data_IF_898214792839
#
_entry.id   IF_898214792839
#
_cell.length_a   1.000
_cell.length_b   1.000
_cell.length_c   1.000
_cell.angle_alpha   90.00
_cell.angle_beta   90.00
_cell.angle_gamma   90.00
#
_symmetry.space_group_name_H-M   'P 1'
#
loop_
_entity.id
_entity.type
_entity.pdbx_description
1 polymer ?
#
# COMPACT_ATOMS: atom_id res chain seq x y z
N UNK A 1 -52.24 -18.89 0.17
CA UNK A 1 -51.27 -17.33 -0.26
C UNK A 1 -50.09 -17.07 0.30
N UNK A 2 -49.87 -17.06 1.79
CA UNK A 2 -49.21 -16.34 2.52
C UNK A 2 -47.63 -17.22 1.63
N UNK A 3 -47.95 -18.71 1.86
CA UNK A 3 -46.44 -19.52 1.10
C UNK A 3 -45.85 -19.19 0.21
N UNK A 4 -46.51 -19.16 -1.16
CA UNK A 4 -46.87 -18.14 -2.53
C UNK A 4 -45.85 -16.72 -2.14
N UNK A 5 -46.34 -16.04 -1.81
CA UNK A 5 -45.65 -14.98 -1.18
C UNK A 5 -44.12 -15.14 -0.93
N UNK A 6 -43.69 -15.87 0.12
CA UNK A 6 -42.26 -15.97 0.55
C UNK A 6 -41.69 -16.83 -0.23
N UNK A 7 -42.46 -17.23 -1.14
CA UNK A 7 -41.31 -18.08 -1.96
C UNK A 7 -40.59 -17.32 -3.04
N UNK A 8 -41.63 -16.02 -3.64
CA UNK A 8 -41.44 -15.48 -4.66
C UNK A 8 -40.77 -14.30 -4.50
N UNK A 9 -40.69 -13.60 -2.89
CA UNK A 9 -39.77 -12.93 -2.00
C UNK A 9 -38.34 -13.22 -2.05
N UNK A 10 -38.27 -14.67 -1.45
CA UNK A 10 -37.16 -15.04 -1.30
C UNK A 10 -36.60 -15.59 -2.35
N UNK A 11 -37.09 -15.71 -4.01
CA UNK A 11 -36.62 -15.49 -4.83
C UNK A 11 -36.34 -14.45 -5.72
N UNK A 12 -36.60 -13.49 -5.08
CA UNK A 12 -36.69 -12.06 -5.50
C UNK A 12 -35.26 -11.63 -4.94
N UNK A 13 -35.04 -11.90 -3.39
CA UNK A 13 -34.23 -11.39 -2.35
C UNK A 13 -32.92 -12.33 -3.02
N UNK A 14 -32.84 -13.41 -3.40
CA UNK A 14 -31.72 -14.35 -3.93
C UNK A 14 -31.37 -13.98 -5.44
N UNK A 15 -31.89 -13.90 -6.12
CA UNK A 15 -32.03 -13.61 -7.21
C UNK A 15 -31.53 -11.68 -7.24
N UNK A 16 -31.84 -10.90 -6.73
CA UNK A 16 -31.75 -9.44 -6.43
C UNK A 16 -30.52 -9.07 -5.73
N UNK A 17 -30.50 -9.77 -4.70
CA UNK A 17 -29.62 -9.19 -3.22
C UNK A 17 -28.43 -9.95 -3.18
N UNK A 18 -28.16 -11.36 -3.29
CA UNK A 18 -27.17 -11.81 -2.91
C UNK A 18 -26.05 -11.91 -4.06
N UNK A 19 -26.28 -11.79 -5.14
CA UNK A 19 -24.89 -11.51 -5.98
C UNK A 19 -24.22 -10.03 -5.47
N UNK A 20 -25.12 -9.13 -5.20
CA UNK A 20 -24.53 -7.94 -4.80
C UNK A 20 -23.45 -8.04 -3.72
N UNK A 21 -24.28 -9.27 -2.60
CA UNK A 21 -23.60 -9.29 -1.70
C UNK A 21 -22.42 -10.17 -1.28
N UNK A 22 -22.43 -11.32 -2.49
CA UNK A 22 -21.12 -12.12 -2.74
C UNK A 22 -20.29 -11.45 -3.43
N UNK A 23 -20.48 -10.02 -4.54
CA UNK A 23 -19.48 -9.43 -5.27
C UNK A 23 -19.05 -8.82 -4.10
N UNK A 24 -19.48 -8.07 -3.01
CA UNK A 24 -19.26 -7.02 -2.12
C UNK A 24 -18.28 -7.87 -1.31
N UNK A 25 -18.37 -8.74 -0.26
CA UNK A 25 -17.65 -9.90 0.25
C UNK A 25 -16.37 -10.32 -0.60
N UNK A 26 -16.51 -11.00 -1.94
CA UNK A 26 -15.58 -11.08 -2.53
C UNK A 26 -14.68 -10.09 -2.81
N UNK A 27 -15.20 -8.78 -3.01
CA UNK A 27 -14.08 -7.80 -2.71
C UNK A 27 -13.44 -7.46 -1.62
N UNK A 28 -13.95 -7.88 -0.45
CA UNK A 28 -13.24 -7.76 0.78
C UNK A 28 -12.30 -8.90 1.30
N UNK A 29 -12.82 -9.63 0.69
CA UNK A 29 -11.70 -11.05 0.95
C UNK A 29 -10.25 -10.82 0.09
N UNK A 30 -10.71 -9.97 -1.36
CA UNK A 30 -9.84 -10.09 -2.02
C UNK A 30 -7.79 -10.28 -2.05
N UNK A 31 -8.23 -9.10 -1.34
CA UNK A 31 -6.08 -8.81 -0.92
C UNK A 31 -5.49 -9.68 0.23
N UNK A 32 -6.47 -10.49 0.83
CA UNK A 32 -6.26 -11.47 1.21
C UNK A 32 -6.10 -13.33 0.92
N UNK A 33 -6.89 -13.00 -0.58
CA UNK A 33 -6.71 -14.17 -1.20
C UNK A 33 -5.55 -13.95 -2.01
N UNK A 34 -5.09 -12.91 -2.86
CA UNK A 34 -4.37 -12.53 -3.31
C UNK A 34 -2.50 -12.92 -2.34
N UNK A 35 -2.93 -12.37 -1.26
CA UNK A 35 -1.98 -12.39 -0.15
C UNK A 35 -1.51 -13.97 0.02
N UNK A 36 -2.53 -14.92 -0.03
CA UNK A 36 -2.25 -16.30 0.20
C UNK A 36 -1.99 -16.98 -0.90
N UNK A 37 -2.57 -17.00 -2.25
CA UNK A 37 -1.74 -16.70 -3.58
C UNK A 37 -0.23 -16.62 -3.07
N UNK A 38 -0.01 -15.61 -3.33
CA UNK A 38 1.57 -14.96 -3.04
C UNK A 38 2.36 -15.90 -1.86
N UNK A 39 1.93 -16.37 -0.87
CA UNK A 39 2.70 -17.48 0.19
C UNK A 39 2.62 -18.29 -0.66
N UNK A 40 1.90 -18.85 -1.55
CA UNK A 40 1.96 -20.19 -1.96
C UNK A 40 2.76 -20.03 -3.00
N UNK A 41 3.60 -19.37 -3.97
CA UNK A 41 4.52 -18.82 -4.53
C UNK A 41 5.78 -19.15 -3.96
N UNK A 42 5.89 -19.09 -3.00
CA UNK A 42 7.00 -19.20 -2.27
C UNK A 42 8.37 -17.91 -1.55
N UNK A 43 7.76 -16.91 -1.43
CA UNK A 43 8.23 -15.76 -1.34
C UNK A 43 9.07 -15.83 -0.18
N UNK A 44 10.54 -15.62 0.04
CA UNK A 44 11.21 -15.56 1.30
C UNK A 44 11.00 -14.57 2.43
N UNK A 45 11.11 -13.28 1.73
CA UNK A 45 11.06 -12.33 2.33
C UNK A 45 9.40 -11.46 2.62
N UNK A 46 8.97 -11.02 3.17
CA UNK A 46 7.46 -10.05 3.57
C UNK A 46 7.70 -9.17 2.56
N UNK A 47 8.68 -8.10 2.35
CA UNK A 47 8.72 -6.95 1.35
C UNK A 47 8.68 -7.71 -0.18
N UNK A 48 8.88 -8.77 -0.63
CA UNK A 48 8.63 -9.33 -1.71
C UNK A 48 7.11 -10.25 -1.68
N UNK A 49 6.89 -10.76 -1.06
CA UNK A 49 5.16 -11.14 -1.00
C UNK A 49 4.37 -9.87 -1.20
N UNK A 50 4.50 -9.06 -0.33
CA UNK A 50 4.21 -8.05 -0.47
C UNK A 50 3.88 -7.35 -1.48
N UNK A 51 4.89 -6.78 -2.44
CA UNK A 51 5.32 -6.07 -3.85
C UNK A 51 4.54 -6.94 -4.84
N UNK A 52 4.21 -8.52 -4.74
CA UNK A 52 3.69 -9.88 -5.27
C UNK A 52 2.24 -9.34 -5.26
N UNK A 53 1.86 -9.28 -3.94
CA UNK A 53 0.31 -9.41 -3.78
C UNK A 53 -0.36 -7.85 -4.16
N UNK A 54 0.43 -6.75 -3.74
CA UNK A 54 0.13 -5.50 -4.63
C UNK A 54 -0.08 -5.61 -6.09
N UNK A 55 1.04 -6.58 -7.01
CA UNK A 55 0.73 -6.56 -8.22
C UNK A 55 -0.22 -7.02 -8.87
N UNK A 56 -0.83 -8.37 -8.41
CA UNK A 56 -1.68 -9.05 -8.82
C UNK A 56 -2.97 -7.98 -8.38
N UNK A 57 -3.08 -7.16 -7.18
CA UNK A 57 -4.48 -6.69 -6.97
C UNK A 57 -4.61 -5.38 -7.74
N UNK A 58 -3.29 -5.09 -8.14
CA UNK A 58 -3.20 -4.01 -9.22
C UNK A 58 -3.94 -4.37 -10.46
N UNK A 59 -3.58 -5.39 -11.42
CA UNK A 59 -3.83 -6.00 -12.27
C UNK A 59 -5.13 -6.28 -12.14
N UNK A 60 -5.72 -6.65 -10.99
CA UNK A 60 -6.98 -7.21 -11.17
C UNK A 60 -8.32 -5.75 -11.30
N UNK A 61 -7.44 -4.80 -10.05
CA UNK A 61 -8.10 -3.52 -10.51
C UNK A 61 -8.38 -3.27 -11.65
N UNK A 62 -7.26 -2.97 -12.97
CA UNK A 62 -7.26 -2.70 -13.86
C UNK A 62 -8.26 -3.52 -15.29
N UNK A 63 -8.30 -4.86 -15.00
CA UNK A 63 -8.87 -5.36 -15.98
C UNK A 63 -10.20 -5.45 -15.62
N UNK A 64 -10.59 -5.82 -13.74
CA UNK A 64 -11.98 -6.15 -13.69
C UNK A 64 -12.45 -4.88 -13.60
N UNK A 65 -11.64 -3.86 -12.27
CA UNK A 65 -12.38 -2.59 -11.94
C UNK A 65 -12.92 -1.64 -12.93
N UNK A 66 -11.27 -0.95 -13.76
CA UNK A 66 -11.28 -0.64 -15.31
C UNK A 66 -12.13 -0.70 -16.05
N UNK A 67 -11.55 -1.78 -16.70
CA UNK A 67 -11.72 -2.59 -18.07
C UNK A 67 -12.78 -3.08 -18.23
N UNK A 68 -13.26 -3.64 -16.82
CA UNK A 68 -14.43 -4.98 -16.72
C UNK A 68 -15.53 -4.11 -16.46
N UNK A 69 -15.50 -2.91 -15.92
CA UNK A 69 -17.11 -2.00 -15.82
C UNK A 69 -17.32 -0.85 -16.67
N UNK A 70 -16.29 -0.76 -17.55
CA UNK A 70 -16.66 -0.10 -19.05
C UNK A 70 -17.27 -0.86 -20.10
N UNK A 71 -16.72 -2.00 -20.43
CA UNK A 71 -17.12 -3.14 -21.14
C UNK A 71 -17.98 -3.71 -20.87
N UNK A 72 -18.48 -4.03 -19.63
CA UNK A 72 -19.48 -4.57 -19.31
C UNK A 72 -21.10 -3.63 -19.45
N UNK A 73 -20.71 -2.09 -18.43
CA UNK A 73 -21.21 -1.11 -18.88
C UNK A 73 -21.61 -0.95 -20.81
N UNK A 74 -20.82 -0.84 -21.58
CA UNK A 74 -21.00 -0.51 -22.60
C UNK A 74 -21.71 -2.02 -23.34
N UNK A 75 -21.40 -2.93 -23.12
CA UNK A 75 -21.82 -4.26 -23.29
C UNK A 75 -23.57 -4.72 -23.00
N UNK A 76 -24.04 -4.65 -21.84
CA UNK A 76 -25.34 -3.93 -21.16
C UNK A 76 -26.07 -2.81 -22.14
N UNK A 77 -25.55 -1.86 -22.50
CA UNK A 77 -26.11 -0.73 -23.48
C UNK A 77 -25.84 -0.68 -25.23
N UNK A 78 -25.10 -1.86 -25.17
CA UNK A 78 -24.93 -1.96 -26.40
C UNK A 78 -25.19 -3.48 -27.26
N UNK A 79 -25.40 -4.46 -26.64
CA UNK A 79 -25.47 -5.98 -25.86
C UNK A 79 -25.16 -6.18 -27.91
N UNK A 80 -26.22 -5.79 -28.53
CA UNK A 80 -26.53 -6.46 -30.27
C UNK A 80 -25.27 -5.84 -31.12
N UNK A 81 -25.13 -4.82 -30.83
CA UNK A 81 -24.04 -4.18 -31.81
C UNK A 81 -22.63 -5.24 -31.56
N UNK A 82 -22.25 -4.99 -29.61
CA UNK A 82 -20.90 -5.43 -29.83
C UNK A 82 -20.48 -6.59 -30.04
N UNK A 83 -21.79 -7.77 -29.71
CA UNK A 83 -21.56 -9.52 -30.33
C UNK A 83 -21.20 -9.63 -31.65
N UNK A 84 -21.46 -8.64 -32.30
CA UNK A 84 -21.78 -9.07 -34.44
C UNK A 84 -19.96 -7.56 -34.34
N UNK A 85 -19.28 -7.13 -33.87
CA UNK A 85 -18.20 -6.46 -34.17
C UNK A 85 -16.95 -6.81 -34.33
N UNK A 86 -16.49 -6.27 -35.47
CA UNK A 86 -14.69 -6.54 -35.30
C UNK A 86 -13.79 -6.28 -34.53
N UNK A 87 -12.83 -7.07 -33.91
CA UNK A 87 -11.55 -6.68 -33.42
C UNK A 87 -11.73 -5.71 -33.56
N UNK A 88 -10.97 -4.59 -34.08
CA UNK A 88 -10.78 -3.29 -34.94
C UNK A 88 -11.40 -2.37 -34.65
N UNK A 89 -12.41 -2.40 -34.00
CA UNK A 89 -13.46 -1.39 -33.44
C UNK A 89 -13.31 -1.54 -31.94
N UNK A 90 -13.16 -2.67 -31.63
CA UNK A 90 -12.71 -2.46 -29.62
C UNK A 90 -12.54 -0.80 -29.57
N UNK A 91 -11.03 -0.48 -30.04
CA UNK A 91 -10.94 1.21 -29.15
C UNK A 91 -11.72 1.86 -29.39
N UNK A 92 -12.62 2.32 -30.53
CA UNK A 92 -13.22 2.86 -30.83
C UNK A 92 -14.87 2.73 -29.88
N UNK A 93 -15.42 1.76 -29.63
CA UNK A 93 -16.70 1.84 -28.92
C UNK A 93 -16.45 2.00 -27.55
N UNK A 94 -15.03 1.15 -27.27
CA UNK A 94 -14.58 1.67 -25.59
C UNK A 94 -13.91 3.20 -25.75
N UNK A 95 -14.05 3.84 -26.46
CA UNK A 95 -13.59 5.63 -26.50
C UNK A 95 -15.14 5.85 -26.48
N UNK A 96 -16.28 5.62 -26.50
CA UNK A 96 -17.78 6.16 -26.52
C UNK A 96 -17.93 6.04 -25.21
N UNK A 97 -17.44 4.96 -24.78
CA UNK A 97 -18.09 4.17 -23.41
C UNK A 97 -17.91 5.13 -22.21
N UNK A 98 -16.50 5.50 -22.14
CA UNK A 98 -15.97 6.14 -21.50
C UNK A 98 -16.34 7.12 -20.86
N UNK A 99 -16.71 8.25 -21.57
CA UNK A 99 -17.09 9.16 -20.91
C UNK A 99 -18.50 9.27 -20.21
N UNK A 100 -19.56 8.21 -20.73
CA UNK A 100 -20.43 7.66 -20.09
C UNK A 100 -20.55 7.18 -18.76
N UNK A 101 -19.33 6.53 -18.34
CA UNK A 101 -18.86 6.13 -17.28
C UNK A 101 -18.69 7.32 -16.22
N UNK A 102 -18.32 8.15 -16.44
CA UNK A 102 -17.74 9.12 -15.61
C UNK A 102 -18.69 9.25 -14.30
N UNK A 103 -19.64 9.11 -14.29
CA UNK A 103 -20.73 9.51 -13.18
C UNK A 103 -20.32 7.97 -12.09
N UNK A 104 -20.52 6.69 -12.91
CA UNK A 104 -20.12 6.25 -12.08
C UNK A 104 -18.48 6.09 -10.92
N UNK A 105 -17.65 6.71 -11.85
CA UNK A 105 -16.65 6.43 -10.99
C UNK A 105 -16.35 7.91 -10.26
N UNK A 106 -16.93 8.79 -10.46
CA UNK A 106 -17.49 9.89 -9.39
C UNK A 106 -18.12 9.12 -8.22
N UNK A 107 -19.28 8.29 -8.15
CA UNK A 107 -19.37 7.76 -7.07
C UNK A 107 -18.89 6.67 -6.30
N UNK A 108 -17.93 5.95 -7.26
CA UNK A 108 -17.08 5.27 -6.47
C UNK A 108 -16.15 5.90 -6.02
N UNK A 109 -15.58 7.21 -6.23
CA UNK A 109 -13.88 7.48 -5.65
C UNK A 109 -14.87 8.51 -4.26
N UNK A 110 -16.16 8.70 -4.44
CA UNK A 110 -16.76 8.92 -3.09
C UNK A 110 -17.13 8.14 -1.95
N UNK A 111 -17.32 7.15 -2.39
CA UNK A 111 -17.84 5.59 -1.46
C UNK A 111 -16.74 4.91 -1.25
N UNK A 112 -15.27 4.55 -2.10
CA UNK A 112 -14.51 3.87 -1.27
C UNK A 112 -13.60 5.03 -1.06
N UNK A 113 -13.20 5.83 -1.94
CA UNK A 113 -12.37 7.06 -1.47
C UNK A 113 -12.43 7.26 -0.35
N UNK A 114 -13.27 8.33 -0.25
CA UNK A 114 -13.22 9.43 0.62
C UNK A 114 -14.09 8.80 2.33
N UNK A 115 -15.51 8.45 1.81
CA UNK A 115 -16.15 7.25 3.30
C UNK A 115 -14.43 6.23 3.37
N UNK A 116 -14.14 5.46 2.43
CA UNK A 116 -13.15 4.41 3.13
C UNK A 116 -12.14 4.75 3.78
N UNK A 117 -11.27 6.53 3.11
CA UNK A 117 -10.23 6.85 4.10
C UNK A 117 -11.22 7.76 5.44
N UNK A 118 -12.09 7.85 5.36
CA UNK A 118 -12.42 8.77 6.33
C UNK A 118 -12.94 7.51 7.43
N UNK A 119 -13.59 5.77 7.56
CA UNK A 119 -13.31 5.13 7.96
C UNK A 119 -12.31 4.37 8.44
N UNK A 120 -11.10 4.36 7.87
CA UNK A 120 -9.87 3.76 8.05
C UNK A 120 -9.19 4.76 9.33
N UNK A 121 -9.40 5.79 9.53
CA UNK A 121 -9.11 6.79 10.66
C UNK A 121 -9.75 6.47 12.30
N UNK A 122 -10.77 5.90 11.73
CA UNK A 122 -11.59 5.12 13.36
C UNK A 122 -10.94 3.47 13.57
N UNK A 123 -10.45 2.95 12.59
CA UNK A 123 -9.25 1.78 12.87
C UNK A 123 -10.70 0.84 13.40
N UNK A 124 -11.39 0.39 13.23
CA UNK A 124 -12.47 -0.16 13.39
C UNK A 124 -12.19 -1.96 13.83
N UNK A 125 -11.42 -1.83 13.27
CA UNK A 125 -10.71 -3.72 12.92
C UNK A 125 -10.19 -3.65 14.32
N UNK A 126 -8.58 -2.98 14.56
CA UNK A 126 -7.72 -3.28 15.65
C UNK A 126 -8.76 -2.67 17.46
N UNK A 127 -9.79 -1.55 16.88
CA UNK A 127 -10.30 -1.40 17.99
C UNK A 127 -11.07 -2.32 18.75
N UNK A 128 -12.39 -2.93 17.75
CA UNK A 128 -13.01 -3.92 18.31
C UNK A 128 -11.80 -5.37 18.16
N UNK A 129 -10.85 -5.97 18.07
CA UNK A 129 -10.19 -6.66 18.28
C UNK A 129 -9.32 -6.14 19.69
N UNK A 130 -8.80 -5.15 19.97
CA UNK A 130 -8.33 -5.12 21.55
C UNK A 130 -9.37 -5.12 22.39
N UNK A 131 -10.73 -4.56 21.94
CA UNK A 131 -11.49 -5.08 23.36
C UNK A 131 -11.85 -5.88 23.58
N UNK A 132 -11.68 -6.70 22.24
CA UNK A 132 -12.33 -8.22 22.48
C UNK A 132 -11.52 -9.23 22.97
N UNK A 133 -10.35 -9.29 22.68
CA UNK A 133 -8.79 -9.24 23.29
C UNK A 133 -8.63 -9.03 24.87
N UNK A 134 -9.00 -7.88 25.31
CA UNK A 134 -9.14 -7.54 26.83
C UNK A 134 -10.06 -7.76 27.60
N UNK A 135 -11.41 -8.00 26.94
CA UNK A 135 -12.14 -8.91 27.92
C UNK A 135 -12.02 -10.44 27.41
N UNK A 136 -11.16 -11.01 26.54
CA UNK A 136 -11.43 -12.74 27.23
C UNK A 136 -10.06 -12.93 27.50
N UNK A 137 -8.97 -12.94 27.27
CA UNK A 137 -7.28 -13.04 26.83
C UNK A 137 -6.89 -12.29 27.69
N UNK A 138 -6.51 -11.02 27.94
CA UNK A 138 -5.62 -10.00 28.89
C UNK A 138 -5.49 -10.52 30.30
N UNK A 139 -4.82 -11.24 31.32
CA UNK A 139 -4.05 -10.99 32.28
C UNK A 139 -3.44 -10.23 33.15
N UNK A 140 -2.52 -10.02 32.47
CA UNK A 140 -1.38 -8.79 33.10
C UNK A 140 -1.26 -7.99 32.26
N UNK A 141 -0.22 -6.81 32.34
CA UNK A 141 -0.49 -5.64 31.84
C UNK A 141 0.91 -5.74 30.34
N UNK A 142 1.64 -6.96 30.78
CA UNK A 142 2.26 -7.73 29.25
C UNK A 142 1.71 -8.07 28.07
N UNK A 143 0.16 -8.44 28.20
CA UNK A 143 -1.06 -9.17 27.78
C UNK A 143 -1.66 -7.95 26.95
N UNK A 144 -1.59 -6.62 27.73
CA UNK A 144 -2.51 -5.82 27.01
C UNK A 144 -1.42 -4.87 25.95
N UNK A 145 -0.04 -4.67 26.01
CA UNK A 145 0.51 -4.35 25.23
C UNK A 145 0.83 -5.15 23.82
N UNK A 146 0.72 -6.49 24.05
CA UNK A 146 0.49 -7.28 22.83
C UNK A 146 -0.89 -7.72 22.63
N UNK A 147 -2.16 -6.66 23.06
CA UNK A 147 -3.14 -6.67 22.56
C UNK A 147 -3.51 -5.55 21.57
N UNK A 148 -1.79 -4.21 21.65
CA UNK A 148 -2.51 -3.64 21.11
C UNK A 148 -1.50 -2.88 20.08
N UNK A 149 -1.78 -4.21 19.34
CA UNK A 149 -0.98 -4.29 17.94
C UNK A 149 -1.70 -3.42 16.94
N UNK A 150 -1.57 -2.62 16.15
CA UNK A 150 -2.09 -1.44 15.00
C UNK A 150 -2.07 -2.74 13.66
N UNK A 151 -1.15 -3.29 13.39
CA UNK A 151 -0.36 -3.79 12.49
C UNK A 151 0.51 -2.77 11.97
N UNK A 152 0.96 -3.49 10.28
CA UNK A 152 1.91 -2.36 9.53
C UNK A 152 1.10 -1.68 8.55
N UNK A 153 1.52 -0.71 7.97
CA UNK A 153 0.89 -0.11 6.12
C UNK A 153 0.54 -0.70 5.49
N UNK A 154 -0.60 -1.28 5.38
CA UNK A 154 -1.18 -2.03 4.50
C UNK A 154 -0.57 -2.09 2.97
N UNK A 155 0.48 -1.90 2.59
CA UNK A 155 1.09 -1.55 1.10
C UNK A 155 0.73 -2.21 0.26
N UNK A 156 0.06 -3.72 0.39
CA UNK A 156 -0.71 -4.56 -0.62
C UNK A 156 -2.31 -3.83 -0.54
N UNK A 157 -2.57 -3.76 -0.25
CA UNK A 157 -4.53 -2.81 -0.38
C UNK A 157 -3.98 -1.42 -0.59
N UNK A 158 -3.56 -0.52 0.17
CA UNK A 158 -3.35 0.96 -0.33
C UNK A 158 -2.69 1.07 -1.76
N UNK A 159 -1.30 0.95 -1.71
CA UNK A 159 -0.64 1.11 -2.52
C UNK A 159 -1.58 0.89 -4.25
N UNK A 160 -2.48 -0.48 -4.62
CA UNK A 160 -3.28 -0.96 -5.50
C UNK A 160 -4.23 0.28 -6.16
N UNK A 161 -5.02 0.64 -4.64
CA UNK A 161 -5.75 1.33 -4.68
C UNK A 161 -5.41 3.29 -5.09
N UNK A 162 -4.44 3.71 -4.75
CA UNK A 162 -4.01 4.69 -5.30
C UNK A 162 -3.64 4.87 -6.85
N UNK A 163 -3.12 3.86 -7.62
CA UNK A 163 -2.74 3.34 -8.63
C UNK A 163 -3.95 3.56 -9.71
N UNK A 164 -5.03 3.06 -9.10
CA UNK A 164 -6.43 2.87 -9.54
C UNK A 164 -7.03 4.46 -9.64
N UNK A 165 -6.52 4.88 -8.74
CA UNK A 165 -7.18 6.16 -8.71
C UNK A 165 -6.05 7.46 -9.55
N UNK A 166 -4.63 7.12 -9.91
CA UNK A 166 -4.28 7.33 -10.71
C UNK A 166 -4.59 7.14 -12.09
N UNK A 167 -4.49 5.98 -12.85
CA UNK A 167 -5.57 5.64 -13.69
C UNK A 167 -6.49 6.63 -14.13
N UNK A 168 -7.67 6.83 -13.39
CA UNK A 168 -8.79 7.38 -13.35
C UNK A 168 -8.36 8.72 -14.10
N UNK A 169 -7.58 9.14 -13.02
CA UNK A 169 -7.34 10.55 -13.19
C UNK A 169 -6.41 10.80 -14.36
N UNK A 170 -5.61 10.01 -14.98
CA UNK A 170 -5.01 10.44 -16.38
C UNK A 170 -5.69 10.01 -17.71
N UNK A 171 -6.74 8.95 -17.39
CA UNK A 171 -7.59 8.48 -18.38
C UNK A 171 -8.89 9.50 -18.89
N UNK A 172 -9.69 10.15 -17.12
CA UNK A 172 -10.61 11.16 -17.58
C UNK A 172 -10.38 12.34 -17.49
N UNK A 173 -8.61 13.30 -17.18
CA UNK A 173 -8.18 14.35 -17.39
C UNK A 173 -8.57 15.08 -18.84
N UNK A 174 -8.38 14.24 -19.82
CA UNK A 174 -8.66 14.89 -21.28
C UNK A 174 -10.05 14.27 -21.91
N UNK A 175 -10.85 13.64 -20.87
CA UNK A 175 -12.21 12.94 -21.21
C UNK A 175 -13.54 13.68 -20.28
N UNK A 176 -13.57 13.77 -19.30
CA UNK A 176 -14.34 14.51 -18.62
C UNK A 176 -14.10 14.99 -16.97
N UNK A 177 -13.40 16.48 -17.51
CA UNK A 177 -12.05 17.05 -16.63
C UNK A 177 -12.93 17.05 -14.60
N UNK A 178 -14.23 17.00 -14.98
CA UNK A 178 -15.00 17.15 -13.91
C UNK A 178 -14.58 15.60 -12.54
N UNK A 179 -13.83 14.92 -13.04
CA UNK A 179 -13.64 13.56 -12.01
C UNK A 179 -12.57 14.27 -11.09
N UNK A 180 -11.46 15.28 -12.30
CA UNK A 180 -10.29 15.71 -11.19
C UNK A 180 -10.30 16.14 -10.20
N UNK A 181 -11.09 17.28 -9.57
CA UNK A 181 -11.54 17.78 -8.53
C UNK A 181 -11.69 17.16 -7.43
N UNK A 182 -12.75 15.68 -7.51
CA UNK A 182 -12.70 14.44 -6.60
C UNK A 182 -11.53 13.73 -6.24
N UNK A 183 -10.52 13.27 -7.12
CA UNK A 183 -9.11 12.45 -7.01
C UNK A 183 -8.49 13.83 -6.23
N UNK A 184 -8.52 14.87 -6.83
CA UNK A 184 -7.17 16.05 -5.55
C UNK A 184 -7.96 15.69 -4.57
N UNK A 185 -9.55 15.99 -3.99
CA UNK A 185 -9.50 16.10 -2.74
C UNK A 185 -9.24 15.14 -2.03
N UNK A 186 -9.41 13.47 -2.51
CA UNK A 186 -9.17 12.23 -2.26
C UNK A 186 -7.66 12.27 -1.80
N UNK A 187 -6.35 12.70 -2.94
CA UNK A 187 -4.91 12.99 -2.67
C UNK A 187 -4.68 13.78 -1.38
N UNK A 188 -5.26 14.99 -0.91
CA UNK A 188 -5.78 15.78 -0.06
C UNK A 188 -5.68 15.12 1.37
N UNK A 189 -7.43 14.64 1.21
CA UNK A 189 -7.34 13.89 2.37
C UNK A 189 -6.76 12.52 3.17
N UNK A 190 -6.40 11.85 1.88
CA UNK A 190 -5.74 10.98 2.53
C UNK A 190 -4.12 11.15 2.84
N UNK A 191 -3.55 11.83 2.46
CA UNK A 191 -2.31 12.60 2.90
C UNK A 191 -2.65 13.19 4.61
N UNK A 192 -3.25 13.65 4.46
CA UNK A 192 -3.26 14.06 6.12
C UNK A 192 -3.15 13.07 7.18
N UNK A 193 -5.01 12.46 6.53
CA UNK A 193 -5.20 11.00 7.65
C UNK A 193 -3.72 9.99 7.58
N UNK A 194 -3.66 9.43 6.37
CA UNK A 194 -2.14 8.92 6.50
C UNK A 194 -1.04 8.69 6.96
N UNK A 195 -0.76 10.02 6.94
CA UNK A 195 0.48 11.20 7.47
C UNK A 195 0.29 11.36 9.07
N UNK A 196 -0.97 11.25 9.47
CA UNK A 196 -1.38 11.03 10.90
C UNK A 196 -1.23 9.63 11.71
N UNK A 197 -1.45 8.82 11.00
CA UNK A 197 -1.78 7.05 11.41
C UNK A 197 -0.37 6.60 11.20
N UNK A 198 0.57 7.31 10.57
CA UNK A 198 1.83 6.65 10.36
C UNK A 198 3.04 7.49 11.39
N UNK A 199 2.71 8.21 12.01
CA UNK A 199 3.28 9.28 13.07
C UNK A 199 2.92 8.40 14.25
N UNK A 200 1.73 8.02 14.24
CA UNK A 200 1.07 7.97 15.78
C UNK A 200 0.58 6.50 15.96
N UNK A 201 0.41 5.94 14.70
CA UNK A 201 0.20 4.13 15.37
C UNK A 201 0.29 3.14 15.01
N UNK A 202 0.46 3.37 13.12
CA UNK A 202 1.24 2.20 12.16
C UNK A 202 2.57 1.93 12.72
N UNK A 203 3.02 0.58 13.11
CA UNK A 203 4.19 -0.08 13.38
C UNK A 203 4.68 -0.78 11.93
N UNK A 204 5.93 -0.62 11.39
CA UNK A 204 6.58 -1.16 10.20
C UNK A 204 7.17 -2.47 10.56
N UNK A 205 6.96 -3.39 9.88
CA UNK A 205 7.61 -4.85 10.31
C UNK A 205 8.76 -4.89 9.66
N UNK A 206 8.91 -4.18 8.31
CA UNK A 206 10.04 -4.54 8.06
C UNK A 206 10.71 -3.22 6.79
N UNK A 207 12.14 -2.61 6.76
CA UNK A 207 12.31 -1.87 6.26
C UNK A 207 12.85 -2.68 4.82
N UNK A 208 12.25 -1.76 3.50
CA UNK A 208 12.57 -2.20 2.52
C UNK A 208 13.72 -0.86 1.14
N UNK A 209 13.98 -0.35 1.75
CA UNK A 209 14.27 1.09 1.47
C UNK A 209 13.61 1.43 0.15
N UNK A 210 12.54 1.96 0.38
CA UNK A 210 11.70 2.09 -0.96
C UNK A 210 11.76 1.41 -2.07
N UNK A 211 12.68 -0.01 -2.51
CA UNK A 211 12.57 -0.92 -2.98
C UNK A 211 11.52 -1.02 -4.36
N UNK A 212 10.28 -0.92 -3.61
CA UNK A 212 9.03 -0.88 -4.84
C UNK A 212 8.40 0.43 -5.58
N UNK A 213 9.97 1.43 -5.73
CA UNK A 213 9.51 2.55 -6.27
C UNK A 213 9.56 2.40 -7.79
N UNK A 214 10.67 1.99 -8.05
CA UNK A 214 10.09 1.14 -9.98
C UNK A 214 9.02 0.44 -10.26
N UNK A 215 8.49 -0.31 -9.12
CA UNK A 215 7.08 -0.97 -9.54
C UNK A 215 6.02 -0.15 -9.85
N UNK A 216 6.00 0.75 -8.82
CA UNK A 216 5.29 1.90 -8.76
C UNK A 216 4.93 2.77 -10.22
N UNK A 217 6.44 3.46 -9.89
CA UNK A 217 6.53 3.91 -11.70
C UNK A 217 6.55 3.27 -12.95
N UNK A 218 6.48 1.95 -12.87
CA UNK A 218 6.42 1.25 -14.16
C UNK A 218 4.62 1.13 -14.12
N UNK A 219 3.53 0.92 -13.13
CA UNK A 219 2.63 1.26 -13.16
C UNK A 219 1.73 2.08 -13.76
N UNK A 220 2.40 3.61 -13.45
CA UNK A 220 1.95 4.70 -14.10
C UNK A 220 2.18 4.65 -15.19
N UNK A 221 3.48 4.50 -15.82
CA UNK A 221 3.40 4.41 -17.10
C UNK A 221 2.33 3.83 -17.57
N UNK A 222 2.15 2.49 -17.56
CA UNK A 222 0.97 1.79 -17.93
C UNK A 222 -0.60 2.48 -18.16
N UNK A 223 -0.43 3.10 -17.11
CA UNK A 223 -1.63 3.94 -16.78
C UNK A 223 -1.26 5.53 -17.69
N UNK A 224 -0.37 5.87 -18.07
CA UNK A 224 -0.01 6.76 -19.20
C UNK A 224 -0.21 6.75 -20.53
N UNK A 225 0.11 5.01 -20.46
CA UNK A 225 0.10 4.45 -22.31
C UNK A 225 -1.51 4.13 -22.57
N UNK A 226 -1.82 3.79 -21.53
CA UNK A 226 -3.71 3.24 -21.26
C UNK A 226 -4.14 4.44 -21.69
N UNK A 227 -4.41 5.79 -21.18
CA UNK A 227 -4.99 7.31 -21.09
C UNK A 227 -4.62 7.66 -22.87
N UNK A 228 -3.41 7.41 -22.92
CA UNK A 228 -3.00 7.83 -24.71
C UNK A 228 -3.79 6.91 -25.64
N UNK A 229 -3.80 5.65 -25.17
CA UNK A 229 -4.58 4.68 -26.01
C UNK A 229 -6.05 5.06 -26.05
N UNK A 230 -6.65 5.28 -25.11
CA UNK A 230 -7.82 5.33 -25.14
C UNK A 230 -8.52 6.94 -25.74
N UNK A 231 -7.59 7.39 -25.87
CA UNK A 231 -7.72 8.99 -25.84
C UNK A 231 -7.73 9.01 -27.56
N UNK A 232 -7.09 8.14 -28.32
CA UNK A 232 -6.53 8.04 -29.23
C UNK A 232 -8.02 7.07 -30.17
N UNK A 233 -8.85 6.17 -29.21
CA UNK A 233 -9.71 5.57 -29.56
C UNK A 233 -11.00 6.78 -29.63
N UNK A 234 -11.02 7.54 -28.55
CA UNK A 234 -12.17 8.49 -28.32
C UNK A 234 -12.02 9.05 -29.85
N UNK A 235 -10.74 9.55 -30.30
CA UNK A 235 -10.79 11.03 -30.88
C UNK A 235 -11.25 10.06 -33.01
N UNK A 236 -10.68 9.60 -32.25
CA UNK A 236 -11.09 8.37 -34.27
C UNK A 236 -12.77 8.42 -34.35
N UNK A 237 -13.20 8.58 -33.46
CA UNK A 237 -14.76 8.37 -33.42
C UNK A 237 -15.24 9.15 -33.65
N UNK A 238 -14.60 10.65 -33.11
CA UNK A 238 -15.11 11.81 -33.35
C UNK A 238 -14.72 12.40 -34.44
N UNK A 239 -13.91 11.66 -35.59
CA UNK A 239 -13.73 12.14 -37.22
C UNK A 239 -12.67 13.04 -37.20
N UNK A 240 -12.07 12.81 -36.01
CA UNK A 240 -10.64 13.84 -35.80
C UNK A 240 -9.33 13.31 -36.24
N UNK A 241 -9.45 13.22 -37.55
CA UNK A 241 -8.44 12.26 -38.44
C UNK A 241 -6.72 12.93 -37.97
N UNK A 242 -6.94 14.44 -38.39
CA UNK A 242 -5.92 15.52 -38.30
C UNK A 242 -4.98 15.10 -37.16
N UNK A 243 -5.41 14.90 -35.58
CA UNK A 243 -5.12 14.71 -34.35
C UNK A 243 -3.85 13.70 -34.21
N UNK A 244 -4.85 12.18 -35.05
CA UNK A 244 -4.17 10.79 -35.14
C UNK A 244 -2.70 11.02 -35.25
N UNK A 245 -1.83 10.91 -36.26
CA UNK A 245 -0.46 11.88 -35.97
C UNK A 245 0.00 11.85 -34.28
N UNK A 246 -0.36 12.81 -34.33
CA UNK A 246 0.26 13.72 -33.00
C UNK A 246 0.28 12.47 -31.86
N UNK A 247 -1.22 12.16 -31.88
CA UNK A 247 -1.48 11.30 -30.33
C UNK A 247 -0.62 9.64 -30.63
N UNK A 248 -0.08 9.49 -32.20
CA UNK A 248 0.46 7.85 -32.03
C UNK A 248 2.09 8.03 -31.19
N UNK A 249 2.76 9.78 -31.59
CA UNK A 249 4.09 9.82 -30.84
C UNK A 249 4.22 9.58 -29.50
N UNK A 250 3.03 10.07 -29.02
CA UNK A 250 3.05 10.12 -27.39
C UNK A 250 3.52 8.69 -26.91
N UNK A 251 2.51 7.72 -27.08
CA UNK A 251 3.14 6.47 -26.35
C UNK A 251 4.07 5.95 -26.94
N UNK A 252 4.79 6.01 -28.18
CA UNK A 252 6.65 5.83 -27.89
C UNK A 252 6.90 6.44 -27.25
N UNK A 253 7.01 7.96 -27.24
CA UNK A 253 7.94 8.84 -26.48
C UNK A 253 7.33 8.67 -24.91
N UNK A 254 6.69 8.16 -24.24
CA UNK A 254 6.66 8.04 -22.83
C UNK A 254 7.31 6.52 -22.73
N UNK A 255 7.60 5.49 -23.93
CA UNK A 255 7.80 4.41 -23.66
C UNK A 255 9.15 4.24 -23.92
N UNK A 256 10.04 5.46 -24.56
CA UNK A 256 11.04 5.68 -24.58
C UNK A 256 11.86 6.56 -23.34
N UNK A 257 11.02 7.52 -22.86
CA UNK A 257 11.23 7.88 -21.62
C UNK A 257 11.45 6.76 -20.85
N UNK A 258 10.11 5.94 -20.32
CA UNK A 258 10.45 4.55 -19.66
C UNK A 258 11.37 3.75 -19.30
N UNK A 259 12.39 3.79 -20.95
CA UNK A 259 13.43 2.92 -21.06
C UNK A 259 14.78 3.94 -20.41
N UNK A 260 14.49 4.79 -20.70
CA UNK A 260 15.82 6.39 -20.23
C UNK A 260 15.58 6.39 -19.02
N UNK A 261 14.75 6.37 -17.87
CA UNK A 261 14.36 6.44 -16.64
C UNK A 261 14.82 4.85 -15.71
N UNK A 262 14.17 3.46 -16.63
CA UNK A 262 14.94 2.16 -16.71
C UNK A 262 16.40 2.26 -16.08
N UNK A 263 16.95 2.59 -18.30
CA UNK A 263 18.77 2.73 -17.60
C UNK A 263 19.52 3.43 -16.68
N UNK A 264 18.60 4.77 -16.75
CA UNK A 264 19.48 5.52 -15.67
C UNK A 264 19.43 5.49 -14.15
N UNK A 265 18.34 5.34 -14.01
CA UNK A 265 17.83 5.44 -11.98
C UNK A 265 17.26 4.05 -11.88
N UNK A 266 17.05 2.70 -12.28
CA UNK A 266 16.22 1.52 -11.74
C UNK A 266 17.20 0.88 -10.70
N UNK A 267 19.00 0.98 -11.49
CA UNK A 267 19.92 0.47 -10.52
C UNK A 267 20.38 1.12 -9.38
N UNK A 268 19.78 2.34 -9.11
CA UNK A 268 19.83 2.64 -7.69
C UNK A 268 19.07 1.84 -6.72
N UNK A 269 17.74 1.61 -7.06
CA UNK A 269 16.99 0.61 -6.45
C UNK A 269 17.82 -0.57 -5.73
N UNK A 270 17.95 -1.55 -7.16
CA UNK A 270 18.26 -2.65 -7.72
C UNK A 270 19.67 -3.39 -7.18
N UNK A 271 20.54 -2.04 -7.21
CA UNK A 271 21.77 -2.23 -6.97
C UNK A 271 22.68 -1.55 -5.84
N UNK A 272 23.09 -1.58 -4.58
CA UNK A 272 24.09 -1.07 -4.20
C UNK A 272 25.56 -0.52 -4.46
N UNK A 273 26.09 0.32 -4.64
CA UNK A 273 27.50 1.09 -5.51
C UNK A 273 28.23 0.40 -3.91
N UNK A 274 29.22 -0.13 -4.53
CA UNK A 274 30.32 -0.35 -3.34
C UNK A 274 30.96 0.99 -2.95
N UNK A 275 31.18 1.94 -3.56
CA UNK A 275 31.60 3.28 -3.54
C UNK A 275 30.85 3.58 -2.06
N UNK A 276 29.89 3.88 -1.81
CA UNK A 276 28.56 4.27 -0.22
C UNK A 276 28.99 3.04 0.65
N UNK A 277 29.02 1.73 0.15
CA UNK A 277 29.61 0.75 1.03
C UNK A 277 30.78 0.95 1.56
N UNK A 278 31.93 0.43 0.75
CA UNK A 278 33.23 1.54 1.80
C UNK A 278 33.42 2.74 2.15
N UNK A 279 32.43 3.40 1.67
CA UNK A 279 32.20 4.62 2.53
C UNK A 279 31.64 4.71 4.02
N UNK A 280 30.65 3.85 3.94
CA UNK A 280 30.07 3.37 5.29
C UNK A 280 30.96 2.81 6.54
N UNK A 281 31.51 1.76 5.61
CA UNK A 281 32.09 0.75 6.21
C UNK A 281 33.05 1.62 7.17
N UNK A 282 34.03 2.52 6.20
CA UNK A 282 35.17 3.13 7.11
C UNK A 282 34.55 4.14 7.69
N UNK A 283 33.55 4.58 7.95
CA UNK A 283 32.93 6.14 8.59
C UNK A 283 32.52 5.03 9.99
N UNK A 284 31.75 3.90 10.14
CA UNK A 284 31.49 2.96 11.13
C UNK A 284 32.80 2.88 11.86
N UNK A 285 33.82 1.75 11.25
CA UNK A 285 35.01 1.77 12.14
C UNK A 285 35.82 2.93 12.85
N UNK A 286 35.41 4.11 11.99
CA UNK A 286 36.00 5.45 12.91
C UNK A 286 35.32 5.52 14.27
N UNK A 287 34.02 5.24 14.05
CA UNK A 287 32.67 5.29 15.18
C UNK A 287 32.69 4.67 16.06
N UNK A 288 33.13 3.36 15.67
CA UNK A 288 32.87 1.90 16.99
C UNK A 288 34.25 1.28 16.38
N UNK A 289 35.44 1.54 17.11
CA UNK A 289 36.91 0.84 16.53
C UNK A 289 36.65 -0.70 16.87
N UNK A 290 36.13 -1.17 18.22
CA UNK A 290 36.34 -2.18 19.20
C UNK A 290 35.09 -2.99 18.82
N UNK A 291 34.10 -2.63 17.48
CA UNK A 291 33.05 -3.53 17.63
C UNK A 291 33.24 -5.60 17.62
N UNK A 292 32.91 -5.91 18.16
CA UNK A 292 32.69 -7.32 17.56
C UNK A 292 31.58 -7.47 16.96
N UNK A 293 32.25 -7.74 15.42
CA UNK A 293 31.07 -8.16 14.16
C UNK A 293 30.65 -9.49 14.39
N UNK A 294 31.70 -10.14 14.99
CA UNK A 294 31.36 -11.97 15.05
C UNK A 294 30.32 -12.21 16.09
N UNK A 295 30.27 -11.98 16.82
CA UNK A 295 29.69 -11.82 18.23
C UNK A 295 28.37 -11.74 17.92
N UNK A 296 28.08 -10.14 17.18
CA UNK A 296 26.87 -9.70 17.17
C UNK A 296 26.24 -10.36 15.85
N UNK A 297 26.90 -10.88 14.73
CA UNK A 297 25.68 -11.61 13.70
C UNK A 297 25.58 -13.02 13.81
N UNK A 298 26.22 -13.57 14.95
CA UNK A 298 26.59 -14.86 14.82
C UNK A 298 25.08 -15.72 14.98
N UNK A 299 23.96 -14.80 16.03
CA UNK A 299 22.71 -15.56 16.40
C UNK A 299 21.89 -14.81 15.44
N UNK A 300 22.13 -13.92 14.78
CA UNK A 300 21.12 -12.98 14.15
C UNK A 300 19.75 -13.82 12.99
N UNK A 301 20.45 -14.29 12.47
CA UNK A 301 20.02 -15.53 11.60
C UNK A 301 19.16 -16.73 11.63
N UNK A 302 19.30 -17.10 13.55
CA UNK A 302 18.57 -18.23 13.47
C UNK A 302 16.85 -18.27 13.76
N UNK A 303 16.60 -19.40 13.44
CA UNK A 303 15.14 -19.60 13.41
C UNK A 303 14.50 -19.35 14.70
N UNK A 304 13.35 -18.22 14.70
CA UNK A 304 12.95 -17.52 15.76
C UNK A 304 12.43 -18.56 16.72
N UNK A 305 12.06 -20.05 16.12
CA UNK A 305 11.45 -21.32 17.08
C UNK A 305 12.66 -21.69 18.02
N UNK A 306 14.18 -21.47 17.71
CA UNK A 306 15.65 -21.85 18.27
C UNK A 306 15.72 -20.88 18.99
N UNK A 307 15.47 -19.17 19.06
CA UNK A 307 16.01 -18.45 19.94
C UNK A 307 15.03 -18.71 21.25
N UNK A 308 13.72 -18.94 20.97
CA UNK A 308 13.02 -18.61 22.19
C UNK A 308 13.43 -20.17 23.42
N UNK A 309 14.63 -20.79 22.98
CA UNK A 309 14.86 -22.11 23.73
C UNK A 309 16.47 -21.50 24.37
N UNK A 310 16.62 -20.33 24.09
CA UNK A 310 18.20 -19.93 24.76
C UNK A 310 17.81 -18.74 25.44
N UNK A 311 17.15 -17.87 25.98
CA UNK A 311 16.29 -17.07 26.51
C UNK A 311 16.20 -17.94 27.54
N UNK A 312 15.51 -19.23 27.84
CA UNK A 312 15.52 -19.58 29.08
C UNK A 312 16.48 -20.73 29.97
N UNK A 313 17.93 -20.09 29.24
CA UNK A 313 19.33 -20.76 29.67
C UNK A 313 20.48 -19.62 30.05
N UNK A 314 20.43 -18.56 29.20
CA UNK A 314 21.31 -17.45 29.82
C UNK A 314 21.05 -16.45 30.53
N UNK A 315 20.30 -16.72 31.53
CA UNK A 315 20.27 -15.74 33.17
C UNK A 315 21.42 -15.43 33.53
N UNK A 316 22.13 -16.38 34.04
CA UNK A 316 23.59 -16.36 35.03
C UNK A 316 24.84 -15.94 34.43
N UNK A 317 25.26 -15.86 33.01
CA UNK A 317 26.59 -15.30 32.87
C UNK A 317 26.51 -14.19 31.58
N UNK A 318 25.76 -14.21 31.06
CA UNK A 318 25.70 -12.35 29.94
C UNK A 318 25.12 -11.52 30.18
N UNK A 319 24.71 -11.51 31.57
CA UNK A 319 24.08 -10.60 32.27
C UNK A 319 24.83 -9.47 32.76
N UNK A 320 26.56 -9.49 33.17
CA UNK A 320 27.28 -9.18 33.92
C UNK A 320 28.23 -8.28 32.78
N UNK A 321 28.25 -8.63 31.42
CA UNK A 321 29.16 -7.99 30.30
C UNK A 321 27.90 -7.12 29.83
N UNK A 322 26.93 -7.24 30.36
CA UNK A 322 25.62 -6.10 29.17
C UNK A 322 25.86 -5.27 30.06
N UNK A 323 25.81 -5.24 30.96
CA UNK A 323 25.93 -3.80 31.97
C UNK A 323 26.85 -3.22 31.84
N UNK A 324 28.44 -3.51 31.58
CA UNK A 324 29.32 -2.80 31.15
C UNK A 324 29.30 -1.72 29.80
N UNK A 325 28.77 -3.13 28.69
CA UNK A 325 28.32 -2.54 27.23
C UNK A 325 27.01 -1.53 27.12
N UNK A 326 26.52 -0.73 27.91
CA UNK A 326 25.26 -0.33 28.19
C UNK A 326 25.48 0.86 26.89
N UNK A 327 25.04 -0.16 25.50
CA UNK A 327 25.02 1.25 24.34
C UNK A 327 24.22 2.04 24.50
N UNK A 328 24.47 3.09 24.81
CA UNK A 328 23.90 4.44 24.67
C UNK A 328 23.14 4.78 23.95
N UNK A 329 21.42 4.16 24.26
CA UNK A 329 20.45 4.20 23.28
C UNK A 329 20.11 5.85 22.82
N UNK A 330 21.01 6.02 21.66
CA UNK A 330 20.67 7.37 20.98
C UNK A 330 19.47 7.51 20.65
N UNK A 331 19.35 8.63 21.73
CA UNK A 331 17.75 9.53 21.90
C UNK A 331 17.51 10.03 20.34
N UNK A 332 16.62 9.60 19.42
CA UNK A 332 16.05 9.89 18.27
C UNK A 332 15.36 11.11 18.69
N UNK A 333 15.59 12.04 19.94
CA UNK A 333 14.72 12.94 20.50
C UNK A 333 14.62 14.11 18.96
N UNK A 334 13.72 14.24 18.12
CA UNK A 334 13.76 15.13 17.11
C UNK A 334 13.15 16.20 18.10
N UNK A 335 13.78 17.03 18.96
CA UNK A 335 13.57 17.95 19.45
C UNK A 335 12.35 18.96 18.66
N UNK A 336 11.01 18.97 19.22
CA UNK A 336 10.08 19.74 18.44
C UNK A 336 10.20 20.84 19.48
N UNK A 337 11.06 22.02 19.07
CA UNK A 337 10.64 23.45 18.77
C UNK A 337 9.30 23.69 19.07
N UNK A 338 8.55 23.82 20.02
CA UNK A 338 7.12 24.80 20.25
C UNK A 338 6.76 23.90 21.84
N UNK A 339 7.41 25.08 23.12
CA UNK A 339 6.55 25.53 23.87
C UNK A 339 5.62 24.56 24.60
N UNK A 340 6.15 23.80 25.70
CA UNK A 340 5.09 23.03 26.56
C UNK A 340 5.34 22.78 28.17
N UNK A 341 5.39 23.68 29.19
CA UNK A 341 6.12 23.67 30.04
C UNK A 341 6.12 22.41 31.55
N UNK A 342 7.15 22.60 32.29
CA UNK A 342 7.46 21.59 33.11
C UNK A 342 7.33 19.82 33.47
N UNK A 343 8.39 19.12 33.48
CA UNK A 343 8.29 18.00 33.85
C UNK A 343 8.26 17.80 36.03
N UNK A 344 7.32 16.81 35.73
CA UNK A 344 6.79 16.51 37.50
C UNK A 344 8.16 16.04 37.51
N UNK A 345 8.72 16.64 39.22
CA UNK A 345 9.13 16.12 40.03
C UNK A 345 8.90 14.56 40.77
N UNK A 346 9.78 13.58 40.64
CA UNK A 346 9.95 12.11 41.43
C UNK A 346 11.87 11.94 41.78
N UNK A 347 11.74 11.72 42.64
CA UNK A 347 13.40 12.04 43.29
C UNK A 347 13.63 10.39 43.07
N UNK A 348 14.90 10.09 43.15
CA UNK A 348 15.44 8.84 43.10
C UNK A 348 17.10 9.46 42.99
N UNK A 349 18.09 9.18 44.20
CA UNK A 349 19.37 8.68 44.17
C UNK A 349 20.42 8.76 43.21
N UNK A 350 21.06 10.15 43.99
CA UNK A 350 22.30 10.09 43.84
C UNK A 350 23.49 9.85 43.05
N UNK A 351 24.23 10.16 42.07
CA UNK A 351 25.88 9.98 41.69
C UNK A 351 26.68 10.27 42.59
N UNK A 352 27.93 9.86 42.79
CA UNK A 352 29.20 10.47 43.48
C UNK A 352 29.92 11.49 42.39
N UNK A 353 29.98 12.16 43.10
CA UNK A 353 31.27 13.56 42.94
C UNK A 353 32.79 13.31 42.11
N UNK A 354 33.19 13.57 41.02
CA UNK A 354 34.45 12.94 40.59
C UNK A 354 35.16 14.40 41.24
N UNK A 355 36.60 14.24 41.65
CA UNK A 355 37.29 14.98 42.34
C UNK A 355 38.38 15.67 41.40
N UNK A 356 37.91 17.09 41.22
CA UNK A 356 39.01 17.66 40.16
C UNK A 356 40.63 18.35 40.45
N UNK A 357 41.33 18.56 39.98
CA UNK A 357 42.57 18.85 39.72
C UNK A 357 43.49 18.05 39.02
N UNK A 358 44.45 18.94 38.33
CA UNK A 358 45.03 20.42 37.89
C UNK A 358 45.42 21.16 36.91
#
# INVERSE_FOLDING_TARGET
MAIFVCSKFIKSVIQGFLPGIALKLFLIFLPTILMIMSKFEGYVSLSSLERSAASKYYLFNFVNVFLGSIIAGSAFEQLNSFLKQSANKIPETIGVAIPLKATFFITYIMVDGWAGIAGEILMLKPLILYHLKNFFLVKTEKDREEAMDPGSLGFNTGEPRIQLYFLLGLVYASVTPVLLPFIIIFFGFSYVVFRHQIINVYNQEYESGAAFWPDVHFRIIVALITSQVLLMGLLTTKGSAEATPVIIVLPILTIWFHRFCKGRYESAFVKYPLQEAMMKDTLERAREPHLNLKGYLQNAYVHPIFKASEDDYEDDEVVSEKWETESTLVPTKRQSRRNTPLPSKVSGNSSPTLPGGV
#
